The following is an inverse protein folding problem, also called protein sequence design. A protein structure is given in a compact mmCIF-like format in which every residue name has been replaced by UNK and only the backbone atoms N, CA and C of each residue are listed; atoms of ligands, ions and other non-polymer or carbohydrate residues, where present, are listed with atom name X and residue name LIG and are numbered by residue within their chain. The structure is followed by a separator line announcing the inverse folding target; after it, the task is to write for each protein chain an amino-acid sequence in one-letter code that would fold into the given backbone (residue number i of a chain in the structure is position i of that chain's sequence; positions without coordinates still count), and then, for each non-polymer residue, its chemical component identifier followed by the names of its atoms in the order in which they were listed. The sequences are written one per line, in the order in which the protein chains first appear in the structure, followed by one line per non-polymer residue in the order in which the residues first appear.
data_IF_529787244702
#
_entry.id   IF_529787244702
#
_cell.length_a   1.000
_cell.length_b   1.000
_cell.length_c   1.000
_cell.angle_alpha   90.00
_cell.angle_beta   90.00
_cell.angle_gamma   90.00
#
_symmetry.space_group_name_H-M   'P 1'
#
loop_
_entity.id
_entity.type
_entity.pdbx_description
1 polymer ?
#
# COMPACT_ATOMS: atom_id res chain seq x y z
N UNK A 1 -4.30 -75.67 43.41
CA UNK A 1 -4.75 -75.09 42.24
C UNK A 1 -3.85 -74.91 41.42
N UNK A 2 -3.28 -75.53 40.74
CA UNK A 2 -1.90 -75.25 39.42
C UNK A 2 -2.63 -76.03 37.98
N UNK A 3 -2.69 -75.20 37.16
CA UNK A 3 -2.51 -75.48 35.47
C UNK A 3 -2.90 -74.56 34.86
N UNK A 4 -1.94 -73.64 33.48
CA UNK A 4 -1.27 -74.65 32.89
C UNK A 4 -1.13 -72.96 31.79
N UNK A 5 -0.02 -72.57 31.24
CA UNK A 5 0.29 -72.61 29.96
C UNK A 5 -0.43 -71.48 29.55
N UNK A 6 0.52 -70.44 28.84
CA UNK A 6 0.39 -69.83 27.34
C UNK A 6 -1.08 -70.03 26.41
N UNK A 7 -1.10 -68.24 25.75
CA UNK A 7 -0.65 -67.90 24.27
C UNK A 7 -1.29 -66.56 24.42
N UNK A 8 -0.69 -65.46 23.52
CA UNK A 8 -0.78 -64.65 22.59
C UNK A 8 -1.75 -63.26 22.84
N UNK A 9 -0.81 -62.38 23.36
CA UNK A 9 -1.95 -61.55 22.15
C UNK A 9 -0.52 -60.27 22.38
N UNK A 10 0.31 -60.14 21.09
CA UNK A 10 1.26 -59.13 20.55
C UNK A 10 0.59 -57.90 21.14
N UNK A 11 2.18 -56.84 20.80
CA UNK A 11 1.21 -55.38 20.22
C UNK A 11 0.57 -54.50 20.89
N UNK A 12 0.70 -54.15 22.12
CA UNK A 12 0.69 -52.76 22.98
C UNK A 12 2.01 -52.46 23.81
N UNK A 13 3.37 -52.10 22.86
CA UNK A 13 3.99 -51.61 23.39
C UNK A 13 4.90 -50.69 22.44
N UNK A 14 4.33 -49.68 22.20
CA UNK A 14 4.69 -48.56 21.69
C UNK A 14 3.37 -47.45 21.03
N UNK A 15 3.65 -46.38 22.42
CA UNK A 15 3.37 -45.28 22.14
C UNK A 15 3.33 -44.41 23.55
N UNK A 16 4.34 -44.84 23.84
CA UNK A 16 4.90 -43.28 24.90
C UNK A 16 6.07 -42.61 24.53
N UNK A 17 6.68 -42.53 23.02
CA UNK A 17 7.57 -41.75 23.09
C UNK A 17 6.86 -40.49 22.14
N UNK A 18 5.86 -40.10 21.66
CA UNK A 18 4.78 -39.74 21.11
C UNK A 18 5.01 -38.08 21.14
N UNK A 19 4.80 -37.79 22.81
CA UNK A 19 4.11 -36.33 22.98
C UNK A 19 5.18 -35.40 23.32
N UNK A 20 6.44 -35.67 23.20
CA UNK A 20 7.99 -34.52 23.76
C UNK A 20 8.70 -34.02 22.58
N UNK A 21 8.26 -34.42 21.21
CA UNK A 21 8.57 -33.85 19.99
C UNK A 21 7.99 -33.00 19.37
N UNK A 22 6.27 -32.92 19.92
CA UNK A 22 5.73 -32.02 19.09
C UNK A 22 5.32 -30.01 19.51
N UNK A 23 6.12 -30.27 20.65
CA UNK A 23 6.08 -28.55 21.27
C UNK A 23 7.43 -28.56 21.31
N UNK A 24 7.88 -28.59 20.29
CA UNK A 24 9.35 -28.01 19.68
C UNK A 24 9.10 -27.39 18.24
N UNK A 25 8.47 -26.87 17.30
CA UNK A 25 8.28 -26.19 16.26
C UNK A 25 7.11 -25.15 15.51
N UNK A 26 6.87 -24.76 16.84
CA UNK A 26 6.15 -23.01 16.89
C UNK A 26 6.26 -22.17 17.89
N UNK A 27 7.47 -22.00 18.59
CA UNK A 27 7.99 -20.73 18.97
C UNK A 27 9.44 -20.61 18.45
N UNK A 28 9.22 -20.31 17.26
CA UNK A 28 10.48 -19.43 16.58
C UNK A 28 9.77 -17.88 17.30
N UNK A 29 9.67 -17.45 17.68
CA UNK A 29 9.84 -16.06 18.54
C UNK A 29 10.09 -15.09 17.68
N UNK A 30 9.31 -14.57 16.60
CA UNK A 30 10.33 -13.56 15.86
C UNK A 30 10.18 -12.66 17.09
N UNK A 31 11.88 -11.83 16.49
CA UNK A 31 12.37 -11.22 17.93
C UNK A 31 11.05 -9.78 17.46
N UNK A 32 10.65 -9.74 18.69
CA UNK A 32 9.59 -8.77 19.37
C UNK A 32 9.85 -7.86 18.42
N UNK A 33 9.30 -6.96 17.56
CA UNK A 33 9.80 -5.79 16.88
C UNK A 33 9.07 -4.63 17.74
N UNK A 34 10.32 -3.97 18.27
CA UNK A 34 10.33 -3.22 19.43
C UNK A 34 9.76 -1.69 18.75
N UNK A 35 10.09 -1.57 16.84
CA UNK A 35 9.85 -0.66 16.55
C UNK A 35 8.53 -0.42 16.27
N UNK A 36 8.22 0.72 17.15
CA UNK A 36 6.71 1.28 17.16
C UNK A 36 6.38 2.46 16.26
N UNK A 37 5.58 2.19 15.00
CA UNK A 37 5.96 3.29 13.99
C UNK A 37 4.85 4.52 15.21
N UNK A 38 4.37 5.48 14.25
CA UNK A 38 4.23 7.02 14.53
C UNK A 38 2.91 6.48 15.28
N UNK A 39 2.66 7.60 16.35
CA UNK A 39 1.42 7.32 16.53
C UNK A 39 0.74 8.88 17.43
N UNK A 40 1.32 9.67 16.83
CA UNK A 40 0.86 11.42 17.09
C UNK A 40 1.63 12.40 16.13
N UNK A 41 1.49 13.36 16.06
CA UNK A 41 2.01 14.17 14.66
C UNK A 41 2.98 14.66 14.87
N UNK A 42 3.88 14.59 16.16
CA UNK A 42 4.90 15.14 16.76
C UNK A 42 5.64 13.89 16.78
N UNK A 43 5.35 12.56 16.14
CA UNK A 43 6.31 11.40 16.09
C UNK A 43 6.72 11.56 14.48
N UNK A 44 6.15 12.28 14.22
CA UNK A 44 5.95 11.59 12.51
C UNK A 44 7.01 12.91 11.69
N UNK A 45 8.02 12.38 10.78
CA UNK A 45 9.30 12.99 10.42
C UNK A 45 8.77 13.85 9.28
N UNK A 46 9.34 15.16 8.92
CA UNK A 46 9.13 16.45 7.89
C UNK A 46 8.48 15.71 6.55
N UNK A 47 8.91 14.93 5.91
CA UNK A 47 8.40 14.22 5.05
C UNK A 47 8.10 12.63 5.15
N UNK A 48 6.47 12.79 4.70
CA UNK A 48 5.99 11.57 4.80
C UNK A 48 5.47 11.19 3.27
N UNK A 49 5.62 10.15 2.27
CA UNK A 49 5.38 10.05 1.32
C UNK A 49 4.75 8.65 0.45
N UNK A 50 3.39 8.52 -0.48
CA UNK A 50 3.78 7.32 -0.88
C UNK A 50 4.12 7.20 -2.10
N UNK A 51 5.22 6.28 -2.39
CA UNK A 51 6.10 5.76 -3.54
C UNK A 51 6.33 4.51 -3.90
N UNK A 52 6.48 4.26 -5.33
CA UNK A 52 6.70 3.26 -6.17
C UNK A 52 8.43 3.17 -6.01
N UNK A 53 8.60 2.24 -5.80
CA UNK A 53 10.22 1.71 -6.07
C UNK A 53 10.56 1.23 -7.13
N UNK A 54 11.35 1.78 -8.56
CA UNK A 54 11.86 1.62 -9.39
C UNK A 54 13.38 0.60 -9.90
N UNK A 55 14.21 0.77 -9.07
CA UNK A 55 15.24 0.12 -8.89
C UNK A 55 16.39 0.48 -7.50
N UNK A 56 16.47 -0.58 -7.39
CA UNK A 56 17.61 -0.48 -5.89
C UNK A 56 19.01 -0.51 -6.31
N UNK A 57 20.14 0.22 -5.12
CA UNK A 57 21.75 0.33 -5.21
C UNK A 57 22.04 -0.01 -4.27
N UNK A 58 22.98 -1.58 -4.00
CA UNK A 58 23.68 -1.98 -2.96
C UNK A 58 24.47 -1.03 -2.99
N UNK A 59 24.98 -0.65 -1.60
CA UNK A 59 26.07 0.36 -1.35
C UNK A 59 27.32 -0.22 -1.02
N UNK A 60 28.69 -0.40 -1.32
CA UNK A 60 29.63 -1.03 -1.19
C UNK A 60 29.88 -0.88 0.36
N UNK A 61 29.97 -1.54 1.52
CA UNK A 61 30.54 -2.06 2.16
C UNK A 61 29.64 -1.04 4.03
N UNK A 62 28.29 -0.65 3.50
CA UNK A 62 27.65 -0.83 4.07
C UNK A 62 26.57 -1.67 4.76
N UNK A 63 25.77 -1.98 5.62
CA UNK A 63 24.56 -2.78 6.06
C UNK A 63 23.70 -2.23 5.10
N UNK A 64 23.50 -1.21 4.98
CA UNK A 64 22.10 -0.61 4.07
C UNK A 64 22.39 -0.64 2.89
N UNK A 65 21.56 -0.03 2.11
CA UNK A 65 21.35 0.37 0.67
C UNK A 65 20.48 1.57 -0.16
N UNK A 66 20.40 1.77 -0.72
CA UNK A 66 19.62 3.10 -1.40
C UNK A 66 18.90 2.60 -2.82
N UNK A 67 17.45 3.48 -2.68
CA UNK A 67 16.88 2.41 -4.28
C UNK A 67 15.96 4.68 -4.71
N UNK A 68 16.03 4.37 -6.32
CA UNK A 68 15.59 5.24 -7.20
C UNK A 68 13.67 5.00 -6.44
N UNK A 69 12.90 5.82 -6.23
CA UNK A 69 11.28 6.36 -6.34
C UNK A 69 10.71 6.85 -6.93
N UNK A 70 9.94 6.96 -7.33
CA UNK A 70 8.53 8.13 -7.78
C UNK A 70 7.96 8.19 -6.57
N UNK A 71 7.28 9.21 -6.63
CA UNK A 71 6.76 9.61 -5.61
C UNK A 71 5.45 9.54 -6.29
N UNK A 72 3.95 8.91 -5.48
CA UNK A 72 3.01 9.34 -6.25
C UNK A 72 1.82 10.40 -5.38
N UNK A 73 2.35 10.20 -4.01
CA UNK A 73 1.45 11.01 -3.21
C UNK A 73 2.22 12.24 -1.86
N UNK A 74 2.12 12.62 -1.80
CA UNK A 74 2.72 13.68 -0.57
C UNK A 74 1.60 13.61 0.29
N UNK A 75 1.92 13.04 1.75
CA UNK A 75 0.94 12.89 2.66
C UNK A 75 1.22 14.29 3.92
N UNK A 76 2.46 14.38 4.55
CA UNK A 76 3.28 15.97 4.87
C UNK A 76 4.49 16.04 4.08
N UNK A 77 4.79 17.11 3.73
CA UNK A 77 5.66 17.95 3.29
C UNK A 77 5.30 18.72 2.18
N UNK A 78 7.17 19.33 0.80
CA UNK A 78 6.49 19.75 -0.17
C UNK A 78 5.78 18.89 -0.90
N UNK A 79 4.95 19.92 -2.04
CA UNK A 79 4.14 19.35 -2.62
C UNK A 79 5.15 19.15 -4.18
N UNK A 80 5.67 19.95 -3.98
CA UNK A 80 6.91 19.95 -5.42
C UNK A 80 7.61 18.58 -5.65
N UNK A 81 7.26 17.47 -4.83
CA UNK A 81 7.93 16.23 -4.60
C UNK A 81 7.00 15.13 -5.24
N UNK A 82 5.64 15.13 -5.15
CA UNK A 82 4.86 14.69 -6.19
C UNK A 82 4.85 14.82 -7.59
N UNK A 83 5.10 13.06 -7.83
CA UNK A 83 5.38 12.63 -9.40
C UNK A 83 6.98 12.92 -9.71
N UNK A 84 7.61 13.09 -9.05
CA UNK A 84 8.74 13.25 -8.96
C UNK A 84 10.25 12.24 -8.82
N UNK A 85 11.18 11.83 -9.19
CA UNK A 85 11.99 10.92 -8.83
C UNK A 85 13.21 11.19 -7.44
N UNK A 86 13.09 10.65 -6.59
CA UNK A 86 14.74 11.26 -5.69
C UNK A 86 14.92 9.59 -5.14
N UNK A 87 16.28 9.78 -4.41
CA UNK A 87 16.25 8.93 -4.04
C UNK A 87 16.19 9.07 -2.62
N UNK A 88 15.95 7.70 -2.28
CA UNK A 88 15.83 6.98 -0.78
C UNK A 88 17.00 6.18 -0.11
N UNK A 89 17.76 6.52 1.13
CA UNK A 89 18.92 5.85 1.69
C UNK A 89 18.83 4.83 2.87
N UNK A 90 19.43 4.42 3.45
CA UNK A 90 18.89 3.63 4.79
C UNK A 90 17.94 2.43 4.68
N UNK A 91 17.42 1.59 3.38
CA UNK A 91 17.10 0.52 3.50
C UNK A 91 17.93 -0.69 4.07
N UNK A 92 17.06 -1.68 4.72
CA UNK A 92 18.48 -2.58 5.01
C UNK A 92 18.80 -2.43 6.54
N UNK A 93 18.78 -1.04 7.30
CA UNK A 93 19.25 -0.93 8.31
C UNK A 93 18.36 -1.90 9.31
N UNK A 94 19.23 -2.40 10.30
CA UNK A 94 19.17 -3.54 11.12
C UNK A 94 17.91 -3.14 12.41
N UNK A 95 18.08 -1.52 12.43
CA UNK A 95 17.11 -0.71 13.50
C UNK A 95 15.36 -1.19 13.03
N UNK A 96 15.22 -1.14 12.03
CA UNK A 96 14.00 -1.05 11.24
C UNK A 96 13.51 -2.77 11.36
N UNK A 97 11.92 -2.98 11.79
CA UNK A 97 11.75 -4.17 11.62
C UNK A 97 10.84 -4.81 10.14
N UNK A 98 11.31 -3.05 9.09
CA UNK A 98 10.82 -3.69 7.51
C UNK A 98 11.16 -2.06 7.24
N UNK A 99 12.44 -2.48 6.73
CA UNK A 99 13.21 -1.56 5.83
C UNK A 99 13.60 -2.20 4.74
N UNK A 100 13.04 -3.22 4.35
CA UNK A 100 13.73 -3.69 2.82
C UNK A 100 12.48 -3.47 1.90
N UNK A 101 12.92 -3.41 0.87
CA UNK A 101 12.69 -3.24 -0.97
C UNK A 101 12.93 -3.91 -1.61
N UNK A 102 12.00 -4.12 -2.53
CA UNK A 102 12.34 -4.87 -4.02
C UNK A 102 11.52 -3.60 -5.25
N UNK A 103 12.38 -3.86 -6.38
CA UNK A 103 11.70 -3.34 -7.60
C UNK A 103 10.58 -3.52 -7.79
N UNK A 104 9.91 -2.50 -8.27
CA UNK A 104 8.14 -2.60 -8.37
C UNK A 104 7.05 -2.53 -7.08
N UNK A 105 7.92 -2.89 -5.56
CA UNK A 105 7.26 -2.39 -4.30
C UNK A 105 6.68 -0.85 -4.54
N UNK A 106 5.43 -1.02 -3.88
CA UNK A 106 4.85 0.33 -3.33
C UNK A 106 4.66 0.58 -1.92
N UNK A 107 5.06 1.49 -0.83
CA UNK A 107 4.82 1.79 0.23
C UNK A 107 4.41 3.05 0.64
N UNK A 108 3.98 3.54 1.98
CA UNK A 108 4.45 4.04 2.50
C UNK A 108 6.18 4.96 2.92
N UNK A 109 6.36 6.17 3.05
CA UNK A 109 7.67 5.94 3.25
C UNK A 109 7.70 7.18 4.31
N UNK A 110 8.64 7.35 5.32
CA UNK A 110 8.80 7.67 6.62
C UNK A 110 10.40 8.45 5.99
N UNK A 111 10.29 10.11 5.84
CA UNK A 111 11.71 10.43 5.27
C UNK A 111 12.01 11.91 5.81
N UNK A 112 13.53 11.52 6.22
CA UNK A 112 14.31 13.00 6.74
C UNK A 112 15.02 13.24 5.12
N UNK A 113 14.83 15.02 5.16
CA UNK A 113 15.55 15.52 4.06
C UNK A 113 17.11 15.45 4.60
N UNK A 114 18.23 14.97 3.64
CA UNK A 114 19.86 15.10 3.53
C UNK A 114 19.88 16.05 2.50
N UNK A 115 19.91 16.17 1.69
CA UNK A 115 20.13 17.22 0.50
C UNK A 115 18.76 16.86 -0.59
N UNK A 116 19.21 18.25 -1.74
CA UNK A 116 18.12 18.26 -2.66
C UNK A 116 17.93 16.85 -3.71
N UNK A 117 16.51 15.85 -3.37
CA UNK A 117 16.61 14.92 -4.18
C UNK A 117 17.12 13.36 -3.29
N UNK A 118 17.60 14.08 -2.19
CA UNK A 118 18.57 12.36 -1.29
C UNK A 118 17.66 12.49 -0.38
N UNK A 119 16.79 11.76 0.23
CA UNK A 119 16.08 11.35 1.37
C UNK A 119 16.53 10.30 2.45
N UNK A 120 16.00 10.59 3.70
CA UNK A 120 16.62 8.90 4.48
C UNK A 120 15.68 8.26 5.22
N UNK A 121 15.72 7.21 5.29
CA UNK A 121 14.72 6.51 5.56
C UNK A 121 14.60 6.55 7.88
N UNK A 122 13.62 7.09 8.27
CA UNK A 122 13.54 7.50 9.29
C UNK A 122 12.95 6.23 10.24
N UNK A 123 11.40 5.73 9.85
CA UNK A 123 11.12 4.70 10.56
C UNK A 123 10.96 3.51 9.58
N UNK A 124 10.34 2.55 10.16
CA UNK A 124 9.50 0.79 9.54
C UNK A 124 8.55 1.99 8.30
N UNK A 125 8.71 0.72 7.08
CA UNK A 125 8.02 0.80 6.05
C UNK A 125 6.57 0.10 6.24
N UNK A 126 5.40 1.16 5.58
CA UNK A 126 4.72 0.76 6.05
C UNK A 126 3.63 0.46 4.47
N UNK A 127 2.96 -0.72 4.72
CA UNK A 127 2.04 -0.96 3.33
C UNK A 127 1.17 -0.42 3.29
N UNK A 128 0.53 0.12 1.70
CA UNK A 128 -0.63 0.49 1.44
C UNK A 128 -1.44 -0.13 1.54
N UNK A 129 -2.28 0.25 2.39
CA UNK A 129 -3.81 -0.53 2.73
C UNK A 129 -4.55 0.77 3.43
N UNK A 130 -5.65 0.32 2.71
CA UNK A 130 -6.78 1.65 3.51
C UNK A 130 -7.09 1.37 4.51
N UNK A 131 -6.73 0.72 5.25
CA UNK A 131 -6.83 1.24 7.45
C UNK A 131 -5.12 1.86 7.58
N UNK A 132 -3.96 1.82 6.90
CA UNK A 132 -2.88 2.27 7.48
C UNK A 132 -2.97 4.06 6.74
N UNK A 133 -3.44 3.81 5.72
CA UNK A 133 -3.93 5.23 4.74
C UNK A 133 -4.70 6.12 5.57
N UNK A 134 -6.01 5.46 6.15
CA UNK A 134 -6.92 6.75 7.12
C UNK A 134 -6.18 6.74 8.47
N UNK A 135 -5.55 5.83 8.85
CA UNK A 135 -4.71 5.95 10.24
C UNK A 135 -3.69 7.38 10.30
N UNK A 136 -2.85 7.48 9.07
CA UNK A 136 -1.84 8.39 8.30
C UNK A 136 -2.44 9.87 8.77
N UNK A 137 -3.74 9.48 7.82
CA UNK A 137 -4.44 10.95 7.83
C UNK A 137 -4.51 11.12 8.88
N UNK A 138 -5.82 9.97 10.03
CA UNK A 138 -5.78 11.01 11.10
C UNK A 138 -4.89 11.65 11.64
N UNK A 139 -3.31 11.19 12.10
CA UNK A 139 -2.07 11.22 12.75
C UNK A 139 -1.42 12.44 11.89
N UNK A 140 -1.59 12.43 10.58
CA UNK A 140 -1.62 13.76 10.22
C UNK A 140 -2.18 15.44 10.38
N UNK A 141 -3.74 14.87 10.50
CA UNK A 141 -4.48 16.06 10.81
C UNK A 141 -4.85 16.32 12.17
N UNK A 142 -4.36 15.26 13.40
CA UNK A 142 -4.50 15.47 14.54
C UNK A 142 -6.28 15.11 14.82
N UNK A 143 -6.31 14.49 13.72
CA UNK A 143 -7.94 13.77 14.61
C UNK A 143 -7.55 12.10 14.75
N UNK A 144 -9.24 11.83 15.53
CA UNK A 144 -9.18 10.43 16.13
C UNK A 144 -9.08 9.35 15.51
N UNK A 145 -8.38 8.99 14.93
CA UNK A 145 -8.66 7.33 13.98
C UNK A 145 -9.70 6.84 14.30
N UNK A 146 -10.37 7.09 13.27
CA UNK A 146 -11.87 6.01 13.70
C UNK A 146 -11.36 4.69 12.47
N UNK A 147 -11.11 3.56 13.15
CA UNK A 147 -11.87 2.38 12.56
C UNK A 147 -12.72 2.37 11.58
N UNK A 148 -12.40 2.13 10.13
CA UNK A 148 -14.07 1.73 9.21
C UNK A 148 -14.53 0.85 10.01
N UNK A 149 -15.57 1.39 10.46
CA UNK A 149 -16.67 -0.02 11.28
C UNK A 149 -16.62 -1.29 9.83
N UNK A 150 -16.05 -2.41 10.19
CA UNK A 150 -16.35 -3.50 10.20
C UNK A 150 -17.75 -3.93 10.68
N UNK A 151 -18.48 -4.01 9.95
CA UNK A 151 -20.27 -4.11 10.01
C UNK A 151 -20.57 -4.71 11.79
N UNK A 152 -20.13 -5.06 12.65
CA UNK A 152 -20.23 -5.87 13.13
C UNK A 152 -20.38 -5.32 15.14
N UNK A 153 -20.24 -3.99 15.19
CA UNK A 153 -20.93 -3.00 16.09
C UNK A 153 -21.62 -1.83 15.93
N UNK A 154 -22.74 -1.82 16.35
CA UNK A 154 -24.02 -1.15 16.14
C UNK A 154 -24.16 0.89 16.53
N UNK A 155 -24.70 0.97 14.88
CA UNK A 155 -24.81 2.60 15.45
C UNK A 155 -26.16 2.31 14.09
N UNK A 156 -27.27 3.00 14.25
CA UNK A 156 -28.77 2.79 13.47
C UNK A 156 -28.29 3.68 12.00
N UNK A 157 -27.96 3.28 11.03
CA UNK A 157 -27.77 4.27 9.80
C UNK A 157 -26.39 4.31 9.40
N UNK A 158 -25.92 3.13 8.95
CA UNK A 158 -24.70 3.98 7.36
C UNK A 158 -25.22 4.76 6.60
N UNK A 159 -25.26 5.80 6.54
CA UNK A 159 -25.33 6.90 5.55
C UNK A 159 -24.73 6.14 4.28
N UNK A 160 -25.01 5.58 3.08
CA UNK A 160 -24.46 4.83 2.43
C UNK A 160 -23.46 6.01 1.48
N UNK A 161 -22.32 6.02 1.79
CA UNK A 161 -21.51 7.23 1.07
C UNK A 161 -21.49 6.61 -0.59
N UNK A 162 -21.87 6.74 -1.64
CA UNK A 162 -22.30 5.82 -2.67
C UNK A 162 -21.42 5.98 -3.30
N UNK A 163 -20.33 6.69 -3.39
CA UNK A 163 -18.62 6.82 -3.96
C UNK A 163 -17.88 6.16 -3.16
N UNK A 164 -18.07 5.36 -2.52
CA UNK A 164 -17.03 4.77 -1.46
C UNK A 164 -17.16 3.14 -1.90
N UNK A 165 -18.07 2.87 -2.39
CA UNK A 165 -18.83 1.30 -2.81
C UNK A 165 -19.10 1.39 -4.21
N UNK A 166 -18.89 2.52 -5.33
CA UNK A 166 -19.45 2.43 -6.73
C UNK A 166 -17.95 2.03 -7.29
N UNK A 167 -18.12 1.40 -8.46
CA UNK A 167 -17.23 1.54 -9.14
C UNK A 167 -17.40 2.02 -10.48
N UNK A 168 -17.15 2.67 -11.21
CA UNK A 168 -17.20 3.71 -12.23
C UNK A 168 -16.31 2.80 -13.57
N UNK A 169 -16.75 2.24 -14.46
CA UNK A 169 -16.16 1.63 -15.26
C UNK A 169 -15.97 2.64 -16.79
N UNK A 170 -14.86 2.08 -17.63
CA UNK A 170 -14.05 2.87 -18.42
C UNK A 170 -13.75 4.18 -18.11
N UNK A 171 -12.82 4.78 -16.98
CA UNK A 171 -12.09 5.21 -16.49
C UNK A 171 -13.05 6.66 -15.57
N UNK A 172 -14.74 6.60 -15.54
CA UNK A 172 -15.72 7.86 -14.86
C UNK A 172 -15.35 7.73 -13.68
N UNK A 173 -15.26 9.31 -13.55
CA UNK A 173 -15.29 9.16 -12.03
C UNK A 173 -16.96 9.41 -11.53
N UNK A 174 -16.58 9.24 -10.27
CA UNK A 174 -17.85 8.89 -9.32
C UNK A 174 -18.39 10.24 -8.72
N UNK A 175 -19.40 10.97 -8.71
CA UNK A 175 -19.96 11.84 -8.28
C UNK A 175 -21.33 12.11 -7.77
N UNK A 176 -21.19 12.35 -6.53
CA UNK A 176 -22.69 12.09 -5.40
C UNK A 176 -23.42 13.03 -5.83
N UNK A 177 -24.84 12.70 -5.83
CA UNK A 177 -26.02 13.78 -6.10
C UNK A 177 -26.41 14.64 -4.91
N UNK A 178 -26.03 15.77 -4.84
CA UNK A 178 -26.04 16.60 -3.60
C UNK A 178 -27.88 17.44 -3.84
N UNK A 179 -28.45 16.46 -4.22
CA UNK A 179 -30.24 17.02 -4.78
C UNK A 179 -31.08 16.11 -3.85
N UNK A 180 -30.48 15.96 -2.55
CA UNK A 180 -31.36 15.51 -1.16
C UNK A 180 -30.13 16.41 0.37
N UNK A 181 -31.63 16.73 0.92
CA UNK A 181 -31.01 17.73 2.17
C UNK A 181 -30.65 16.97 2.98
N UNK A 182 -28.76 16.48 3.05
CA UNK A 182 -28.17 16.20 4.06
C UNK A 182 -27.62 14.61 3.89
N UNK A 183 -28.63 13.77 3.13
CA UNK A 183 -28.54 12.34 2.77
C UNK A 183 -28.20 12.17 1.27
N UNK A 184 -26.67 12.26 0.82
CA UNK A 184 -26.55 11.76 0.04
C UNK A 184 -26.27 10.20 -0.42
N UNK A 185 -27.87 9.71 -1.07
CA UNK A 185 -27.96 8.40 -1.40
C UNK A 185 -28.07 7.83 -2.94
N UNK A 186 -27.18 8.72 -3.81
CA UNK A 186 -27.15 8.54 -5.53
C UNK A 186 -25.76 8.96 -5.44
N UNK A 187 -24.85 8.01 -6.26
CA UNK A 187 -23.98 8.38 -7.51
C UNK A 187 -24.28 8.32 -8.42
N UNK A 188 -23.29 8.75 -9.36
CA UNK A 188 -23.20 9.11 -10.96
C UNK A 188 -21.80 8.84 -11.04
N UNK A 189 -21.82 8.24 -12.03
CA UNK A 189 -20.18 7.77 -13.17
C UNK A 189 -20.42 8.97 -14.14
N UNK A 190 -19.70 10.40 -14.28
CA UNK A 190 -19.24 10.68 -14.69
C UNK A 190 -18.22 11.11 -15.93
N UNK A 191 -17.84 11.57 -16.99
CA UNK A 191 -16.58 11.94 -17.34
C UNK A 191 -15.92 12.84 -17.38
N UNK A 192 -14.46 12.89 -16.69
CA UNK A 192 -13.67 14.44 -16.40
C UNK A 192 -14.83 15.41 -17.42
N UNK A 193 -14.72 16.57 -16.90
CA UNK A 193 -15.65 17.62 -17.94
C UNK A 193 -14.42 18.49 -18.27
N UNK A 194 -12.85 18.42 -17.27
CA UNK A 194 -11.79 19.21 -17.66
C UNK A 194 -10.66 18.53 -17.38
N UNK A 195 -9.52 18.69 -18.27
CA UNK A 195 -8.04 18.05 -18.09
C UNK A 195 -6.86 19.33 -18.13
N UNK A 196 -6.01 19.04 -17.51
CA UNK A 196 -4.92 20.59 -17.74
C UNK A 196 -4.03 19.97 -18.91
N UNK A 197 -3.65 20.84 -19.45
CA UNK A 197 -2.63 21.36 -21.00
C UNK A 197 -1.55 20.49 -20.54
N UNK A 198 -1.28 19.73 -19.41
CA UNK A 198 0.06 19.63 -19.35
C UNK A 198 0.33 18.56 -20.59
N UNK A 199 2.09 18.04 -21.10
CA UNK A 199 2.45 17.50 -21.81
C UNK A 199 3.12 16.56 -21.34
N UNK A 200 2.78 15.52 -21.05
CA UNK A 200 3.54 14.40 -20.43
C UNK A 200 2.66 13.27 -21.06
N UNK A 201 3.41 12.67 -22.61
CA UNK A 201 2.87 11.70 -23.42
C UNK A 201 2.63 10.30 -22.84
N UNK A 202 1.50 9.75 -23.17
CA UNK A 202 1.68 8.15 -22.41
C UNK A 202 1.37 7.19 -23.45
N UNK A 203 1.61 6.27 -23.53
CA UNK A 203 0.96 4.83 -24.84
C UNK A 203 -0.25 4.48 -24.05
N UNK A 204 -1.17 4.21 -24.74
CA UNK A 204 -2.43 3.76 -24.43
C UNK A 204 -2.69 1.88 -24.63
N UNK A 205 -3.30 1.61 -24.23
CA UNK A 205 -3.42 0.11 -24.44
C UNK A 205 -4.02 -0.36 -25.66
N UNK A 206 -4.95 0.84 -26.00
CA UNK A 206 -5.10 0.65 -27.60
C UNK A 206 -3.96 1.01 -28.67
N UNK A 207 -2.78 1.35 -28.06
CA UNK A 207 -1.55 1.71 -29.25
C UNK A 207 -1.33 3.11 -29.48
N UNK A 208 -2.41 4.17 -28.78
CA UNK A 208 -1.95 5.34 -29.66
C UNK A 208 -1.38 5.99 -28.37
N UNK A 209 -1.12 7.33 -28.65
CA UNK A 209 -0.28 7.96 -27.68
C UNK A 209 -1.49 9.13 -27.37
N UNK A 210 -1.57 9.25 -26.09
CA UNK A 210 -2.43 10.80 -25.36
C UNK A 210 -1.60 11.67 -24.78
N UNK A 211 -1.79 12.83 -24.91
CA UNK A 211 -1.19 14.02 -24.44
C UNK A 211 -0.71 13.95 -22.99
N UNK A 212 -1.65 13.54 -22.21
CA UNK A 212 -1.33 13.02 -20.89
C UNK A 212 -2.56 11.95 -20.22
N UNK A 213 -2.34 11.38 -18.94
CA UNK A 213 -2.87 10.54 -18.71
C UNK A 213 -4.70 10.75 -18.18
N UNK A 214 -4.49 12.20 -17.67
CA UNK A 214 -5.73 13.08 -17.71
C UNK A 214 -6.70 12.47 -19.68
N UNK A 215 -6.46 13.14 -20.69
CA UNK A 215 -6.73 12.86 -21.79
C UNK A 215 -6.94 11.73 -22.13
N UNK A 216 -6.55 10.31 -21.87
CA UNK A 216 -6.50 9.02 -21.60
C UNK A 216 -8.21 8.26 -21.16
N UNK A 217 -7.66 8.81 -19.98
CA UNK A 217 -9.11 8.54 -18.97
C UNK A 217 -10.58 9.02 -19.71
N UNK A 218 -10.13 10.47 -20.18
CA UNK A 218 -11.21 11.26 -21.05
C UNK A 218 -11.84 11.19 -21.90
N UNK A 219 -11.00 10.26 -22.80
CA UNK A 219 -11.28 9.77 -23.92
C UNK A 219 -11.79 8.32 -23.92
N UNK A 220 -11.38 7.25 -22.73
CA UNK A 220 -11.61 6.12 -22.44
C UNK A 220 -13.13 6.17 -21.86
N UNK A 221 -13.68 6.94 -21.04
CA UNK A 221 -14.89 7.21 -20.53
C UNK A 221 -15.79 7.71 -21.90
N UNK A 222 -15.37 8.56 -22.73
CA UNK A 222 -16.51 9.09 -23.50
C UNK A 222 -16.45 8.14 -24.46
N UNK A 223 -15.91 7.38 -24.51
CA UNK A 223 -15.58 6.04 -25.82
C UNK A 223 -16.46 5.00 -24.87
N UNK A 224 -16.70 4.72 -23.78
CA UNK A 224 -17.16 3.70 -23.45
C UNK A 224 -15.93 2.76 -23.48
N UNK A 225 -15.18 2.38 -23.38
CA UNK A 225 -13.85 1.54 -23.69
C UNK A 225 -12.98 1.96 -22.33
N UNK A 226 -12.52 0.57 -21.67
CA UNK A 226 -11.40 0.44 -20.26
C UNK A 226 -10.39 0.55 -21.02
N UNK A 227 -9.52 1.90 -21.63
CA UNK A 227 -8.16 2.15 -21.97
C UNK A 227 -7.57 2.12 -20.70
N UNK A 228 -6.18 1.87 -20.58
CA UNK A 228 -5.49 2.22 -19.51
C UNK A 228 -3.62 2.30 -20.02
N UNK A 229 -2.97 2.94 -19.29
CA UNK A 229 -1.36 3.54 -19.60
C UNK A 229 -0.85 1.80 -19.67
N UNK A 230 -0.31 1.83 -20.65
CA UNK A 230 0.85 0.47 -20.96
C UNK A 230 2.32 1.27 -20.83
N UNK A 231 2.18 2.24 -21.11
CA UNK A 231 3.69 2.58 -21.09
C UNK A 231 3.46 4.19 -20.88
N UNK A 232 4.62 4.67 -19.70
CA UNK A 232 4.24 6.14 -19.18
C UNK A 232 5.21 7.49 -20.32
N UNK A 233 5.59 6.67 -21.73
CA UNK A 233 5.92 7.42 -22.42
C UNK A 233 4.89 7.24 -23.53
N UNK A 234 5.22 7.86 -25.02
CA UNK A 234 4.75 7.64 -26.34
C UNK A 234 4.83 6.69 -26.77
N UNK A 235 3.75 6.17 -27.52
CA UNK A 235 4.36 4.67 -28.58
C UNK A 235 5.24 5.03 -29.13
N UNK A 236 5.52 5.66 -29.93
CA UNK A 236 6.70 5.89 -31.17
C UNK A 236 7.83 6.05 -29.79
N UNK A 237 8.67 4.63 -30.46
CA UNK A 237 9.87 4.64 -29.78
C UNK A 237 10.20 3.11 -29.08
N UNK A 238 8.98 2.30 -29.51
CA UNK A 238 9.19 0.78 -29.33
C UNK A 238 9.61 -0.02 -30.33
N UNK A 239 11.12 0.33 -30.84
CA UNK A 239 11.86 -1.10 -31.31
C UNK A 239 13.01 -1.52 -30.64
#
# INVERSE_FOLDING_TARGET
MITWFSTGLDAIYCLCAGIEARIRYRLRTRPECRDKGPRREEELPPVVVTAFVEQTYPSDGDDTYSASVVIKRVLRGHDSLENNRVTIGGFGSPGLCYSNVKKRDTWIFFLNPVSEGFLRLNNTLLKITLPNLDRMNAIINDEPYRRRATSDCVSPSPIPVPCERQYCENNGNCIEDNRSAGIVTRAKCLCLEYCAHSYSPVCGSNGETFPNDCQLRLNSCLRGINYFVRFPNSCEGLH
#
